data_IF_304059120183
#
_entry.id   IF_304059120183
#
_cell.length_a   1.000
_cell.length_b   1.000
_cell.length_c   1.000
_cell.angle_alpha   90.00
_cell.angle_beta   90.00
_cell.angle_gamma   90.00
#
_symmetry.space_group_name_H-M   'P 1'
#
loop_
_entity.id
_entity.type
_entity.pdbx_description
1 polymer ?
#
# COMPACT_ATOMS: atom_id res chain seq x y z
N UNK A 1 -9.21 -18.04 17.62
CA UNK A 1 -9.27 -18.39 16.59
C UNK A 1 -7.39 -19.24 16.67
N UNK A 2 -7.53 -19.87 15.83
CA UNK A 2 -6.55 -20.68 15.23
C UNK A 2 -5.66 -20.73 13.96
N UNK A 3 -4.33 -21.03 13.99
CA UNK A 3 -3.98 -21.42 12.90
C UNK A 3 -2.92 -22.82 13.16
N UNK A 4 -3.30 -23.39 12.09
CA UNK A 4 -2.65 -24.67 12.36
C UNK A 4 -1.94 -25.57 11.11
N UNK A 5 -1.13 -26.30 11.15
CA UNK A 5 -0.33 -26.78 9.92
C UNK A 5 0.43 -25.62 9.09
N UNK A 6 1.11 -24.77 9.58
CA UNK A 6 1.77 -23.19 9.47
C UNK A 6 3.25 -23.92 9.21
N UNK A 7 4.08 -22.89 8.56
CA UNK A 7 5.42 -23.29 8.96
C UNK A 7 5.32 -21.34 9.79
N UNK A 8 5.62 -21.76 10.97
CA UNK A 8 5.76 -20.02 11.70
C UNK A 8 7.21 -20.01 11.87
N UNK A 9 7.15 -18.65 12.29
CA UNK A 9 8.52 -18.22 11.79
C UNK A 9 8.24 -17.18 13.44
N UNK A 10 8.79 -17.24 14.79
CA UNK A 10 8.40 -16.29 15.10
C UNK A 10 9.24 -15.11 15.61
N UNK A 11 10.33 -14.85 15.34
CA UNK A 11 11.70 -14.18 15.70
C UNK A 11 11.69 -14.23 16.93
N UNK A 12 11.59 -15.39 17.70
CA UNK A 12 12.05 -15.52 19.44
C UNK A 12 12.95 -16.55 19.28
N UNK A 13 14.09 -16.45 19.77
CA UNK A 13 15.33 -17.18 19.51
C UNK A 13 15.46 -18.52 20.29
N UNK A 14 14.15 -18.71 21.34
CA UNK A 14 14.23 -20.03 22.08
C UNK A 14 13.17 -20.48 21.86
N UNK A 15 12.18 -20.32 20.54
CA UNK A 15 11.07 -21.00 19.20
C UNK A 15 11.12 -20.58 18.30
N UNK A 16 12.07 -20.60 17.55
CA UNK A 16 12.16 -20.15 16.49
C UNK A 16 11.37 -20.18 15.42
N UNK A 17 10.51 -21.74 15.28
CA UNK A 17 9.64 -22.60 14.36
C UNK A 17 8.79 -22.82 15.68
N UNK A 18 7.41 -23.21 15.09
CA UNK A 18 6.20 -23.26 15.22
C UNK A 18 5.37 -23.55 14.53
N UNK A 19 4.23 -25.00 14.58
CA UNK A 19 3.48 -25.52 13.61
C UNK A 19 1.63 -24.55 13.54
N UNK A 20 1.51 -23.85 14.92
CA UNK A 20 0.32 -23.85 15.24
C UNK A 20 0.27 -22.76 16.00
N UNK A 21 -0.28 -21.89 16.15
CA UNK A 21 -0.52 -20.71 16.98
C UNK A 21 -2.28 -20.48 17.45
N UNK A 22 -2.49 -19.91 18.69
CA UNK A 22 -3.96 -19.52 18.75
C UNK A 22 -3.84 -17.95 19.55
N UNK A 23 -4.79 -17.56 19.08
CA UNK A 23 -5.44 -15.65 18.66
C UNK A 23 -6.56 -15.73 19.82
N UNK A 24 -6.65 -14.97 20.73
CA UNK A 24 -7.84 -14.65 21.48
C UNK A 24 -7.52 -12.85 21.62
N UNK A 25 -8.55 -12.38 21.34
CA UNK A 25 -8.70 -10.86 21.48
C UNK A 25 -7.48 -10.23 21.16
N UNK A 26 -6.85 -10.57 19.67
CA UNK A 26 -6.54 -9.80 19.63
C UNK A 26 -4.58 -9.61 19.39
N UNK A 27 -4.43 -10.96 20.42
CA UNK A 27 -3.17 -11.66 21.22
C UNK A 27 -2.63 -12.82 20.78
N UNK A 28 -1.89 -13.11 20.62
CA UNK A 28 -1.19 -14.55 20.61
C UNK A 28 -1.48 -14.92 22.19
N UNK A 29 -1.82 -16.05 22.22
CA UNK A 29 -2.31 -16.82 24.13
C UNK A 29 -1.87 -18.01 23.79
N UNK A 30 -0.91 -18.62 22.30
CA UNK A 30 -0.11 -19.75 22.34
C UNK A 30 0.64 -20.14 21.12
N UNK A 31 1.97 -20.12 21.67
CA UNK A 31 2.62 -20.98 19.86
C UNK A 31 3.00 -22.45 20.23
N UNK A 32 3.14 -23.21 19.38
CA UNK A 32 3.20 -24.27 19.38
C UNK A 32 3.34 -25.67 18.23
N UNK A 33 3.41 -27.03 18.74
CA UNK A 33 2.51 -28.10 17.89
C UNK A 33 0.96 -27.99 17.17
N UNK A 34 1.41 -28.33 16.08
CA UNK A 34 -0.49 -28.79 15.91
C UNK A 34 -1.08 -29.55 16.81
N UNK A 35 -0.73 -30.51 17.39
CA UNK A 35 -1.02 -31.19 18.70
C UNK A 35 -1.37 -30.37 19.65
N UNK A 36 -0.49 -29.67 20.17
CA UNK A 36 -0.22 -28.65 21.62
C UNK A 36 -1.74 -27.60 21.23
N UNK A 37 -1.50 -26.88 20.42
CA UNK A 37 -2.94 -26.17 19.85
C UNK A 37 -3.62 -26.67 19.48
N UNK A 38 -3.88 -27.65 19.44
CA UNK A 38 -5.28 -28.47 18.43
C UNK A 38 -6.15 -28.84 19.94
N UNK A 39 -5.77 -28.75 20.99
CA UNK A 39 -6.63 -29.26 22.78
C UNK A 39 -7.13 -28.05 23.08
N UNK A 40 -7.01 -26.35 22.49
CA UNK A 40 -7.54 -25.62 22.57
C UNK A 40 -8.63 -25.24 21.84
N UNK A 41 -8.84 -26.20 20.69
CA UNK A 41 -10.36 -26.12 19.96
C UNK A 41 -11.62 -26.36 20.85
N UNK A 42 -13.00 -25.95 20.03
CA UNK A 42 -13.76 -25.24 20.98
C UNK A 42 -14.59 -25.31 19.78
N UNK A 43 -16.22 -25.23 20.23
CA UNK A 43 -17.20 -25.17 19.30
C UNK A 43 -17.09 -23.42 18.82
N UNK A 44 -16.41 -22.79 19.64
CA UNK A 44 -16.42 -21.48 19.10
C UNK A 44 -15.44 -21.01 18.64
N UNK A 45 -14.40 -22.10 18.17
CA UNK A 45 -13.07 -20.93 17.96
C UNK A 45 -12.90 -21.62 16.14
N UNK A 46 -12.63 -20.63 15.62
CA UNK A 46 -12.27 -20.44 14.38
C UNK A 46 -10.78 -21.10 13.86
N UNK A 47 -10.77 -22.13 13.15
CA UNK A 47 -9.29 -22.72 12.78
C UNK A 47 -9.24 -22.47 11.39
N UNK A 48 -8.38 -22.17 11.14
CA UNK A 48 -7.63 -22.26 9.82
C UNK A 48 -6.33 -22.55 9.50
N UNK A 49 -6.77 -23.69 8.45
CA UNK A 49 -5.46 -24.66 8.07
C UNK A 49 -4.63 -23.39 6.95
N UNK A 50 -3.58 -23.92 6.95
CA UNK A 50 -2.45 -22.85 6.19
C UNK A 50 -1.59 -24.17 5.75
N UNK A 51 -1.64 -25.21 5.65
CA UNK A 51 -1.49 -26.33 4.55
C UNK A 51 0.18 -26.12 4.14
N UNK A 52 0.91 -26.05 5.45
CA UNK A 52 2.32 -26.06 5.51
C UNK A 52 2.67 -24.22 4.78
N UNK A 53 1.64 -23.77 4.23
CA UNK A 53 2.16 -21.85 4.06
C UNK A 53 2.82 -21.72 5.39
N UNK A 54 3.85 -20.42 5.16
CA UNK A 54 4.49 -19.61 6.32
C UNK A 54 3.85 -18.73 6.56
N UNK A 55 4.10 -18.55 7.71
CA UNK A 55 3.60 -17.70 8.42
C UNK A 55 4.47 -16.38 9.55
N UNK A 56 4.85 -15.29 8.98
CA UNK A 56 5.55 -14.23 10.03
C UNK A 56 5.02 -13.42 10.48
N UNK A 57 5.66 -12.76 11.80
CA UNK A 57 5.15 -11.22 12.50
C UNK A 57 4.77 -10.06 11.05
N UNK A 58 4.19 -9.49 11.09
CA UNK A 58 3.55 -8.69 10.20
C UNK A 58 4.96 -7.62 10.14
N UNK A 59 5.19 -7.09 8.81
CA UNK A 59 6.33 -5.83 9.29
C UNK A 59 5.53 -4.76 9.91
N UNK A 60 6.83 -4.26 10.19
CA UNK A 60 6.68 -2.93 10.92
C UNK A 60 7.69 -2.03 10.50
N UNK A 61 7.06 -0.69 10.13
CA UNK A 61 7.72 0.03 9.72
C UNK A 61 7.98 1.50 10.70
N UNK A 62 8.86 1.81 11.10
CA UNK A 62 9.36 2.24 12.32
C UNK A 62 9.74 3.83 11.89
N UNK A 63 9.53 4.03 10.56
CA UNK A 63 9.67 5.59 10.33
C UNK A 63 8.67 5.82 8.78
N UNK A 64 7.55 6.30 9.08
CA UNK A 64 6.93 6.53 7.72
C UNK A 64 5.51 7.93 8.03
N UNK A 65 6.26 8.81 6.69
CA UNK A 65 4.80 9.59 6.61
C UNK A 65 3.26 9.04 6.07
N UNK A 66 2.51 8.56 7.09
CA UNK A 66 1.39 7.85 6.53
C UNK A 66 0.55 9.18 6.04
N UNK A 67 0.62 10.08 6.32
CA UNK A 67 -0.45 11.20 5.98
C UNK A 67 -0.11 11.18 4.32
N UNK A 68 1.31 11.88 4.20
CA UNK A 68 1.83 12.12 3.21
C UNK A 68 2.05 10.84 1.97
N UNK A 69 2.08 9.92 2.12
CA UNK A 69 1.52 8.80 1.50
C UNK A 69 0.34 8.31 0.89
N UNK A 70 -0.22 8.69 1.73
CA UNK A 70 -1.52 8.73 1.67
C UNK A 70 -2.41 9.67 0.39
N UNK A 71 -1.56 10.80 0.38
CA UNK A 71 -1.85 11.94 0.09
C UNK A 71 -1.00 11.47 -1.51
N UNK A 72 0.18 11.18 -1.89
CA UNK A 72 0.73 10.41 -2.95
C UNK A 72 0.08 9.59 -3.81
N UNK A 73 -0.73 8.88 -2.79
CA UNK A 73 -1.46 7.55 -3.12
C UNK A 73 -2.23 8.39 -4.06
N UNK A 74 -3.19 9.31 -4.27
CA UNK A 74 -4.37 10.13 -4.37
C UNK A 74 -3.97 11.36 -5.54
N UNK A 75 -2.89 11.79 -5.51
CA UNK A 75 -2.36 12.72 -6.74
C UNK A 75 -2.06 11.91 -7.87
N UNK A 76 -2.55 13.01 -9.36
CA UNK A 76 -2.21 12.34 -10.12
C UNK A 76 -0.60 12.05 -10.36
N UNK A 77 -0.39 10.41 -10.61
CA UNK A 77 0.61 10.37 -10.89
C UNK A 77 1.31 10.09 -12.51
N UNK A 78 2.37 11.12 -12.67
CA UNK A 78 2.68 11.43 -14.06
C UNK A 78 4.32 10.77 -14.46
N UNK A 79 4.35 9.76 -13.14
CA UNK A 79 5.43 8.63 -13.68
C UNK A 79 6.01 8.20 -14.70
N UNK A 80 4.60 7.82 -15.60
CA UNK A 80 4.54 7.67 -16.82
C UNK A 80 4.67 8.41 -18.17
N UNK A 81 4.38 9.70 -18.03
CA UNK A 81 4.28 10.20 -18.96
C UNK A 81 5.75 11.24 -19.77
N UNK A 82 5.46 10.35 -21.11
CA UNK A 82 6.79 10.55 -22.25
C UNK A 82 7.16 11.61 -22.67
N UNK A 83 6.23 12.78 -22.44
CA UNK A 83 6.26 14.39 -23.57
C UNK A 83 5.08 15.07 -23.00
N UNK A 84 4.95 16.56 -23.04
CA UNK A 84 4.25 17.38 -22.16
C UNK A 84 2.72 17.17 -23.12
N UNK A 85 2.72 16.81 -24.04
CA UNK A 85 1.08 16.75 -24.67
C UNK A 85 0.98 15.16 -24.02
N UNK A 86 1.20 14.33 -23.51
CA UNK A 86 1.01 13.25 -22.24
C UNK A 86 0.55 13.93 -21.00
N UNK A 87 1.30 14.27 -20.67
CA UNK A 87 0.89 15.21 -19.02
C UNK A 87 -0.16 15.90 -19.43
N UNK A 88 -0.17 16.63 -20.60
CA UNK A 88 -1.65 17.72 -20.48
C UNK A 88 -2.53 16.75 -20.80
N UNK A 89 -2.35 15.66 -21.48
CA UNK A 89 -3.81 14.60 -21.62
C UNK A 89 -3.88 13.96 -20.58
N UNK A 90 -3.23 13.46 -19.31
CA UNK A 90 -3.60 13.11 -18.36
C UNK A 90 -3.86 14.33 -17.24
N UNK A 91 -3.22 15.59 -17.04
CA UNK A 91 -4.11 16.77 -16.75
C UNK A 91 -5.17 17.01 -17.03
N UNK A 92 -6.05 17.39 -18.49
CA UNK A 92 -6.93 17.25 -18.49
C UNK A 92 -8.08 15.80 -18.24
N UNK A 93 -8.06 14.45 -18.37
CA UNK A 93 -8.92 13.70 -17.89
C UNK A 93 -8.71 13.91 -16.22
N UNK A 94 -7.86 14.19 -15.65
CA UNK A 94 -8.09 14.60 -14.33
C UNK A 94 -9.01 16.16 -14.04
N UNK A 95 -8.71 16.80 -14.95
CA UNK A 95 -9.75 18.34 -14.41
C UNK A 95 -11.16 17.83 -14.98
N UNK A 96 -11.31 16.83 -16.12
CA UNK A 96 -12.82 16.62 -16.07
C UNK A 96 -13.53 15.86 -14.46
N UNK A 97 -12.58 15.13 -13.96
CA UNK A 97 -13.09 14.49 -12.51
C UNK A 97 -13.09 15.19 -11.18
N UNK A 98 -12.53 16.47 -11.36
CA UNK A 98 -11.99 17.58 -10.46
C UNK A 98 -13.43 18.52 -10.90
N UNK A 99 -13.67 19.22 -9.72
CA UNK A 99 -15.09 19.82 -9.52
C UNK A 99 -14.12 21.06 -9.68
N UNK A 100 -14.53 22.52 -10.24
CA UNK A 100 -14.15 23.63 -10.18
C UNK A 100 -13.75 24.32 -8.97
N UNK A 101 -12.31 24.70 -9.07
CA UNK A 101 -11.86 25.58 -7.77
C UNK A 101 -10.76 24.61 -6.82
N UNK A 102 -11.11 22.92 -7.21
CA UNK A 102 -10.75 22.10 -6.33
C UNK A 102 -9.05 21.84 -7.13
N UNK A 103 -8.35 21.83 -5.94
CA UNK A 103 -6.75 21.52 -6.62
C UNK A 103 -6.65 20.13 -7.11
N UNK A 104 -5.89 20.30 -8.34
CA UNK A 104 -5.27 19.07 -8.95
C UNK A 104 -3.96 18.94 -8.94
N UNK A 105 -3.68 18.55 -8.06
CA UNK A 105 -1.96 17.56 -7.75
C UNK A 105 -1.53 16.67 -8.38
N UNK A 106 -0.21 16.98 -8.56
CA UNK A 106 0.07 15.50 -9.58
C UNK A 106 1.83 16.28 -8.85
N UNK A 107 2.51 14.74 -9.25
CA UNK A 107 4.25 14.52 -9.28
C UNK A 107 4.39 13.16 -10.28
N UNK A 108 5.49 13.46 -9.70
CA UNK A 108 6.59 12.05 -10.81
C UNK A 108 7.02 12.43 -12.35
N UNK A 109 6.67 13.79 -12.74
CA UNK A 109 7.00 13.96 -14.14
C UNK A 109 8.83 14.53 -13.75
N UNK A 110 9.76 13.92 -15.13
CA UNK A 110 10.93 14.11 -15.33
C UNK A 110 10.85 14.77 -16.31
N UNK A 111 11.38 15.78 -16.77
CA UNK A 111 11.70 16.33 -17.97
C UNK A 111 12.96 15.68 -19.06
N UNK A 112 13.78 14.49 -18.53
CA UNK A 112 14.86 14.12 -18.85
C UNK A 112 13.99 12.79 -19.78
N UNK A 113 12.92 12.55 -19.31
CA UNK A 113 11.63 11.20 -19.94
C UNK A 113 11.44 11.90 -21.10
N UNK A 114 11.34 13.11 -20.72
CA UNK A 114 10.38 14.01 -22.01
C UNK A 114 11.15 13.81 -23.41
N UNK A 115 10.17 13.60 -24.66
CA UNK A 115 10.72 14.13 -25.72
C UNK A 115 11.28 15.26 -26.16
N UNK A 116 10.51 16.52 -25.57
CA UNK A 116 10.65 17.70 -25.61
C UNK A 116 11.81 18.31 -24.75
N UNK A 117 12.45 17.39 -24.11
CA UNK A 117 13.87 17.59 -23.00
C UNK A 117 13.88 19.29 -22.37
N UNK A 118 12.45 19.58 -22.24
CA UNK A 118 12.61 20.35 -21.37
C UNK A 118 11.86 20.47 -20.00
N UNK A 119 11.34 21.36 -18.92
CA UNK A 119 9.97 21.09 -17.73
C UNK A 119 9.29 21.87 -18.63
N UNK A 120 8.03 21.46 -17.43
CA UNK A 120 6.74 21.97 -17.81
C UNK A 120 6.72 23.30 -17.42
N UNK A 121 6.09 23.85 -18.10
CA UNK A 121 5.96 25.42 -18.23
C UNK A 121 4.41 25.80 -17.86
N UNK A 122 4.09 26.74 -17.05
CA UNK A 122 2.89 27.39 -16.46
C UNK A 122 1.92 27.07 -17.63
N UNK A 123 1.62 28.01 -19.46
CA UNK A 123 1.01 27.48 -20.00
C UNK A 123 0.79 25.93 -20.46
N UNK A 124 1.87 25.18 -20.27
CA UNK A 124 1.71 23.59 -20.71
C UNK A 124 0.29 23.54 -19.29
N UNK A 125 0.74 23.79 -18.33
CA UNK A 125 -0.78 23.11 -17.79
C UNK A 125 -1.87 23.98 -17.66
N UNK A 126 -2.29 25.45 -17.55
CA UNK A 126 -3.04 26.14 -18.55
C UNK A 126 -4.20 25.83 -19.15
N UNK A 127 -3.57 25.05 -19.91
CA UNK A 127 -4.18 24.83 -21.02
C UNK A 127 -5.43 24.35 -21.12
N UNK A 128 -5.45 22.88 -20.37
CA UNK A 128 -6.54 22.10 -19.91
C UNK A 128 -7.05 22.39 -18.38
N UNK A 129 -6.80 22.97 -17.99
CA UNK A 129 -7.10 22.85 -16.31
C UNK A 129 -7.38 24.68 -15.26
N UNK A 130 -8.01 25.70 -16.87
CA UNK A 130 -8.19 26.82 -15.87
C UNK A 130 -9.29 27.22 -15.09
N UNK A 131 -9.97 26.33 -14.62
CA UNK A 131 -10.84 26.33 -13.77
C UNK A 131 -10.50 25.33 -12.43
N UNK A 132 -8.72 25.20 -12.84
CA UNK A 132 -8.44 24.20 -11.29
C UNK A 132 -7.01 25.01 -10.89
N UNK A 133 -7.15 24.90 -9.37
CA UNK A 133 -5.58 25.38 -9.47
C UNK A 133 -4.34 24.26 -9.41
N UNK A 134 -3.61 24.29 -10.19
CA UNK A 134 -2.74 22.74 -10.07
C UNK A 134 -0.89 23.22 -9.50
N UNK A 135 -0.53 22.14 -8.99
CA UNK A 135 1.05 21.85 -8.55
C UNK A 135 1.27 20.67 -9.28
N UNK A 136 2.47 20.48 -9.36
CA UNK A 136 3.01 19.50 -9.68
C UNK A 136 4.66 18.66 -9.59
#
# INVERSE_FOLDING_TARGET
MILINANIRTMNPNQPIAQALAISKNKIVKVGTNKQIGQLINEKTKVMNFEGKTVVPGFIDTHIHVADYGRCLMWLDLTKAQSIGELQSMLKEKAIQTPAGKWIVGRGWNQDRFKEKRMPQTSDLDEHTLNNPVIL
#
